data_IF_519185716288
#
_entry.id   IF_519185716288
#
_cell.length_a   1.000
_cell.length_b   1.000
_cell.length_c   1.000
_cell.angle_alpha   90.00
_cell.angle_beta   90.00
_cell.angle_gamma   90.00
#
_symmetry.space_group_name_H-M   'P 1'
#
loop_
_entity.id
_entity.type
_entity.pdbx_description
1 polymer ?
#
# COMPACT_ATOMS: atom_id res chain seq x y z
N UNK A 1 6.91 -11.14 -27.34
CA UNK A 1 7.43 -9.88 -26.37
C UNK A 1 6.22 -8.66 -25.89
N UNK A 2 5.88 -8.87 -24.33
CA UNK A 2 4.73 -8.09 -24.06
C UNK A 2 5.24 -6.65 -23.45
N UNK A 3 4.78 -5.59 -24.08
CA UNK A 3 4.74 -4.42 -24.52
C UNK A 3 3.99 -3.75 -23.64
N UNK A 4 2.96 -4.33 -22.62
CA UNK A 4 2.08 -3.29 -21.56
C UNK A 4 2.19 -3.99 -20.60
N UNK A 5 2.97 -4.65 -19.74
CA UNK A 5 3.00 -5.33 -18.42
C UNK A 5 3.88 -3.80 -17.77
N UNK A 6 4.10 -2.81 -17.95
CA UNK A 6 4.15 -1.76 -16.75
C UNK A 6 3.60 -0.15 -17.16
N UNK A 7 2.50 -0.10 -17.34
CA UNK A 7 2.06 0.71 -17.21
C UNK A 7 0.23 0.57 -16.85
N UNK A 8 0.55 0.89 -15.39
CA UNK A 8 -0.70 0.72 -14.54
C UNK A 8 -1.39 2.63 -15.64
N UNK A 9 -2.31 2.75 -15.53
CA UNK A 9 -3.08 4.14 -15.76
C UNK A 9 -2.00 4.45 -14.49
N UNK A 10 -1.57 6.32 -14.53
CA UNK A 10 -1.64 7.15 -13.47
C UNK A 10 -3.06 7.46 -13.37
N UNK A 11 -3.76 6.99 -12.69
CA UNK A 11 -5.40 6.97 -11.83
C UNK A 11 -4.45 7.90 -10.73
N UNK A 12 -5.15 8.74 -10.37
CA UNK A 12 -5.05 9.60 -9.26
C UNK A 12 -5.36 8.89 -8.33
N UNK A 13 -6.31 8.15 -8.22
CA UNK A 13 -7.45 6.96 -7.55
C UNK A 13 -6.78 5.54 -7.69
N UNK A 14 -5.98 4.82 -7.82
CA UNK A 14 -5.17 3.37 -8.35
C UNK A 14 -6.67 2.30 -7.44
N UNK A 15 -6.97 1.65 -7.53
CA UNK A 15 -7.64 0.53 -6.95
C UNK A 15 -6.74 -0.96 -6.99
N UNK A 16 -7.34 -1.15 -5.79
CA UNK A 16 -6.26 -2.36 -5.81
C UNK A 16 -7.07 -3.76 -5.29
N UNK A 17 -6.50 -4.89 -5.90
CA UNK A 17 -7.25 -6.07 -5.22
C UNK A 17 -6.58 -6.82 -4.20
N UNK A 18 -8.05 -7.64 -3.39
CA UNK A 18 -7.45 -8.46 -2.65
C UNK A 18 -6.46 -9.37 -2.83
N UNK A 19 -5.16 -9.62 -1.95
CA UNK A 19 -4.22 -10.56 -2.87
C UNK A 19 -2.89 -10.09 -3.12
N UNK A 20 -3.17 -9.11 -3.91
CA UNK A 20 -2.10 -8.30 -4.48
C UNK A 20 -0.72 -7.76 -3.51
N UNK A 21 0.28 -8.18 -4.38
CA UNK A 21 1.40 -7.22 -3.69
C UNK A 21 2.08 -6.34 -4.38
N UNK A 22 2.01 -4.94 -3.24
CA UNK A 22 2.59 -3.91 -4.06
C UNK A 22 4.15 -3.56 -3.34
N UNK A 23 4.54 -2.36 -3.92
CA UNK A 23 5.56 -1.59 -3.29
C UNK A 23 5.31 0.14 -2.97
N UNK A 24 5.42 0.18 -1.70
CA UNK A 24 4.65 1.50 -1.30
C UNK A 24 5.65 2.02 -0.30
N UNK A 25 5.48 2.99 0.16
CA UNK A 25 6.60 3.69 0.77
C UNK A 25 5.34 4.74 1.81
N UNK A 26 5.87 3.68 3.66
CA UNK A 26 5.12 4.21 4.64
C UNK A 26 4.97 5.82 4.76
N UNK A 27 3.90 6.42 4.59
CA UNK A 27 4.19 7.71 5.14
C UNK A 27 3.80 8.23 6.60
N UNK A 28 3.55 6.90 7.28
CA UNK A 28 3.06 7.40 8.39
C UNK A 28 3.33 6.23 9.64
N UNK A 29 3.74 5.56 10.64
CA UNK A 29 3.57 4.99 11.39
C UNK A 29 3.52 4.85 13.16
N UNK A 30 2.50 4.74 13.55
CA UNK A 30 2.18 4.36 15.28
C UNK A 30 3.40 3.38 15.52
N UNK A 31 4.07 3.50 16.60
CA UNK A 31 5.62 2.82 16.95
C UNK A 31 4.44 1.81 17.77
N UNK A 32 3.64 2.56 18.64
CA UNK A 32 3.19 1.74 19.92
C UNK A 32 1.87 0.52 19.46
N UNK A 33 1.63 0.70 18.74
CA UNK A 33 0.10 0.18 18.06
C UNK A 33 0.89 -0.70 16.60
N UNK A 34 1.95 -0.86 16.24
CA UNK A 34 2.39 -1.27 14.59
C UNK A 34 1.66 -0.73 13.59
N UNK A 35 0.86 0.16 13.70
CA UNK A 35 0.06 0.57 12.19
C UNK A 35 0.76 1.80 11.84
N UNK A 36 0.45 1.49 10.14
CA UNK A 36 1.48 2.17 9.02
C UNK A 36 0.12 3.09 8.43
N UNK A 37 0.32 3.89 7.65
CA UNK A 37 -0.29 4.72 6.16
C UNK A 37 1.05 4.33 4.83
N UNK A 38 0.28 3.88 4.03
CA UNK A 38 0.85 3.87 2.72
C UNK A 38 -0.07 5.18 2.14
N UNK A 39 0.35 6.09 1.01
CA UNK A 39 -0.15 6.35 0.61
C UNK A 39 0.45 5.99 -1.04
N UNK A 40 -0.71 6.33 -2.21
CA UNK A 40 -0.18 5.83 -3.22
C UNK A 40 -1.59 6.19 -4.12
N UNK A 41 -0.98 7.65 -4.45
CA UNK A 41 -1.90 8.26 -5.18
C UNK A 41 -2.42 9.00 -4.09
N UNK A 42 -4.39 9.16 -4.00
CA UNK A 42 -4.85 9.70 -3.37
C UNK A 42 -5.34 8.58 -2.53
N UNK A 43 -5.00 7.05 -3.25
CA UNK A 43 -5.36 6.07 -2.16
C UNK A 43 -4.66 5.74 -0.94
N UNK A 44 -5.13 5.57 -0.04
CA UNK A 44 -4.63 5.35 1.85
C UNK A 44 -4.96 4.01 2.17
N UNK A 45 -3.79 2.97 2.31
CA UNK A 45 -3.87 1.72 2.52
C UNK A 45 -3.29 1.62 4.13
N UNK A 46 -3.86 1.43 5.03
CA UNK A 46 -4.12 0.93 6.34
C UNK A 46 -3.13 -0.13 6.86
N UNK A 47 -1.53 -0.07 7.06
CA UNK A 47 -0.73 -0.93 6.86
C UNK A 47 -0.25 -1.54 8.63
N UNK A 48 -0.87 -3.10 8.26
CA UNK A 48 -0.63 -3.33 9.94
C UNK A 48 0.83 -4.88 10.01
N UNK A 49 1.82 -4.50 10.99
CA UNK A 49 2.97 -5.41 11.70
C UNK A 49 4.20 -4.59 10.84
N UNK A 50 4.26 -2.79 10.48
CA UNK A 50 4.99 -2.24 10.69
C UNK A 50 5.84 -1.78 12.01
N UNK A 51 6.88 -1.98 11.43
CA UNK A 51 8.63 -1.73 12.54
C UNK A 51 9.19 -0.17 11.93
N UNK A 52 9.03 0.43 13.14
CA UNK A 52 10.50 2.15 13.52
C UNK A 52 10.94 1.75 12.15
N UNK A 53 11.79 1.22 11.87
CA UNK A 53 12.64 1.32 10.87
C UNK A 53 12.80 0.78 9.46
N UNK A 54 11.09 0.73 9.15
CA UNK A 54 10.67 0.92 8.08
C UNK A 54 9.36 2.14 7.63
N UNK A 55 9.40 2.86 8.38
CA UNK A 55 9.10 4.08 7.90
C UNK A 55 10.31 4.96 7.13
N UNK A 56 9.35 5.74 6.26
CA UNK A 56 10.18 6.65 5.05
C UNK A 56 10.81 5.65 3.71
N UNK A 57 10.47 3.86 4.52
CA UNK A 57 10.47 3.21 3.25
C UNK A 57 10.19 2.76 2.11
N UNK A 58 11.13 1.77 1.20
CA UNK A 58 10.22 1.29 0.42
C UNK A 58 9.79 -0.06 0.48
N UNK A 59 8.13 -0.67 1.12
CA UNK A 59 8.56 -2.08 2.11
C UNK A 59 7.01 -2.92 0.84
N UNK A 60 7.47 -3.96 0.73
CA UNK A 60 6.48 -4.62 0.20
C UNK A 60 4.88 -5.21 1.13
N UNK A 61 4.33 -4.57 0.28
CA UNK A 61 2.93 -4.69 1.10
C UNK A 61 1.92 -5.92 0.14
N UNK A 62 1.14 -6.83 0.99
CA UNK A 62 -0.45 -7.56 0.22
C UNK A 62 -1.30 -7.15 1.12
N UNK A 63 -2.35 -6.52 0.10
CA UNK A 63 -3.50 -6.12 -0.05
C UNK A 63 -4.16 -6.86 0.55
N UNK A 64 -4.68 -6.63 1.81
CA UNK A 64 -5.98 -7.41 2.06
C UNK A 64 -7.17 -7.08 1.96
N UNK A 65 -7.71 -6.04 1.76
CA UNK A 65 -9.12 -5.59 1.34
C UNK A 65 -9.01 -4.14 0.82
N UNK A 66 -9.88 -3.85 -0.22
CA UNK A 66 -9.48 -2.17 -0.79
C UNK A 66 -11.07 -1.75 -0.85
N UNK A 67 -11.41 -0.97 -0.59
CA UNK A 67 -12.64 0.36 -1.14
C UNK A 67 -12.48 1.18 -1.60
N UNK A 68 -12.68 0.89 -3.20
CA UNK A 68 -13.04 1.65 -4.19
C UNK A 68 -13.55 3.19 -4.08
N UNK A 69 -15.15 2.87 -3.42
CA UNK A 69 -15.69 4.38 -3.28
C UNK A 69 -15.04 4.96 -2.28
N UNK A 70 -14.33 4.73 -1.30
CA UNK A 70 -13.25 5.61 0.08
C UNK A 70 -11.80 5.64 -0.05
N UNK A 71 -11.16 5.01 -1.15
CA UNK A 71 -10.34 5.10 -1.70
C UNK A 71 -9.02 4.44 -0.22
N UNK A 72 -10.26 3.92 -0.12
CA UNK A 72 -8.90 3.02 1.57
C UNK A 72 -8.98 1.47 1.02
N UNK A 73 -7.84 1.49 1.69
CA UNK A 73 -7.31 -0.39 2.20
C UNK A 73 -6.78 -0.86 2.96
N UNK A 74 -6.75 -1.99 3.35
CA UNK A 74 -5.76 -2.93 4.67
C UNK A 74 -5.20 -3.34 3.63
N UNK A 75 -3.54 -4.20 4.25
CA UNK A 75 -2.16 -3.87 4.06
C UNK A 75 -1.44 -4.82 5.07
N UNK A 76 -0.64 -5.78 4.76
CA UNK A 76 -0.25 -6.27 5.83
C UNK A 76 1.23 -6.06 4.55
N UNK A 77 2.64 -6.06 5.62
CA UNK A 77 3.61 -6.07 5.75
C UNK A 77 4.25 -7.72 5.17
N UNK A 78 4.88 -7.83 4.22
CA UNK A 78 5.43 -8.98 3.86
C UNK A 78 6.96 -9.27 3.90
N UNK A 79 7.73 -8.50 3.91
CA UNK A 79 8.97 -8.52 3.59
C UNK A 79 9.50 -8.53 5.61
#
# INVERSE_FOLDING_TARGET
MSLFKTWRFRSNHPTFEAGEEINAYLTTLDADTGRAEARIGDSVLEVSGAKPEQLDKLVMLKVQSFDAQSHRGQAQIID
#
